data_IF_678225364440
#
_entry.id   IF_678225364440
#
_cell.length_a   1.000
_cell.length_b   1.000
_cell.length_c   1.000
_cell.angle_alpha   90.00
_cell.angle_beta   90.00
_cell.angle_gamma   90.00
#
_symmetry.space_group_name_H-M   'P 1'
#
loop_
_entity.id
_entity.type
_entity.pdbx_description
1 polymer ?
#
# COMPACT_ATOMS: atom_id res chain seq x y z
N UNK A 1 -3.27 -5.39 -18.19
CA UNK A 1 -4.03 -3.63 -17.64
C UNK A 1 -4.08 -3.82 -16.11
N UNK A 2 -4.70 -4.79 -15.04
CA UNK A 2 -4.95 -4.38 -13.61
C UNK A 2 -4.04 -4.11 -13.29
N UNK A 3 -3.03 -5.20 -13.56
CA UNK A 3 -1.74 -5.14 -13.02
C UNK A 3 -0.70 -3.73 -12.83
N UNK A 4 -0.99 -3.16 -13.76
CA UNK A 4 -0.21 -2.08 -14.29
C UNK A 4 -1.40 -0.47 -13.52
N UNK A 5 -2.46 -0.75 -13.35
CA UNK A 5 -3.40 0.05 -12.51
C UNK A 5 -3.16 0.55 -11.11
N UNK A 6 -2.94 -1.30 -10.86
CA UNK A 6 -2.68 -1.43 -9.16
C UNK A 6 -1.14 -0.83 -8.60
N UNK A 7 0.14 -1.28 -9.25
CA UNK A 7 1.38 -0.70 -9.75
C UNK A 7 1.59 0.58 -9.69
N UNK A 8 0.27 1.38 -10.96
CA UNK A 8 0.77 2.95 -10.86
C UNK A 8 -0.20 3.70 -9.20
N UNK A 9 -1.36 2.71 -8.69
CA UNK A 9 -2.32 3.23 -7.18
C UNK A 9 -0.85 2.43 -6.47
N UNK A 10 -0.37 1.29 -6.50
CA UNK A 10 0.84 1.50 -4.98
C UNK A 10 1.97 2.09 -5.45
N UNK A 11 2.37 3.27 -6.52
CA UNK A 11 3.32 4.13 -6.54
C UNK A 11 2.62 5.50 -6.29
N UNK A 12 1.53 5.95 -5.98
CA UNK A 12 1.01 6.81 -5.27
C UNK A 12 1.82 7.48 -4.24
N UNK A 13 2.39 6.71 -3.74
CA UNK A 13 2.94 6.75 -2.21
C UNK A 13 4.37 7.46 -2.33
N UNK A 14 5.28 7.29 -3.44
CA UNK A 14 6.23 7.98 -4.47
C UNK A 14 6.55 8.91 -4.18
N UNK A 15 5.49 9.60 -4.53
CA UNK A 15 5.25 11.20 -4.84
C UNK A 15 4.52 11.89 -3.67
N UNK A 16 4.80 11.19 -2.36
CA UNK A 16 4.38 12.11 -1.53
C UNK A 16 4.97 13.16 -0.30
N UNK A 17 6.70 13.65 -1.09
CA UNK A 17 6.72 14.96 -1.10
C UNK A 17 6.11 16.03 -2.28
N UNK A 18 5.76 15.62 -3.24
CA UNK A 18 5.25 16.28 -4.40
C UNK A 18 3.32 16.34 -3.82
N UNK A 19 2.78 16.97 -3.55
CA UNK A 19 1.53 16.91 -3.43
C UNK A 19 0.77 17.17 -5.17
N UNK A 20 1.72 17.52 -6.44
CA UNK A 20 1.44 17.92 -7.45
C UNK A 20 1.29 16.60 -8.49
N UNK A 21 2.61 15.51 -8.51
CA UNK A 21 2.12 14.34 -9.40
C UNK A 21 1.81 13.56 -9.20
N UNK A 22 0.98 12.88 -7.84
CA UNK A 22 0.17 12.58 -7.86
C UNK A 22 -1.43 12.55 -7.95
N UNK A 23 -1.71 14.34 -8.13
CA UNK A 23 -2.82 14.79 -9.00
C UNK A 23 -3.01 14.68 -9.79
N UNK A 24 -1.37 15.13 -10.54
CA UNK A 24 -1.29 15.14 -11.99
C UNK A 24 -1.72 13.60 -12.90
N UNK A 25 -0.94 12.66 -12.42
CA UNK A 25 -1.38 11.41 -12.35
C UNK A 25 -2.45 11.01 -12.52
N UNK A 26 -3.08 11.21 -11.17
CA UNK A 26 -4.50 10.93 -10.77
C UNK A 26 -5.52 11.38 -12.31
N UNK A 27 -5.32 13.04 -12.37
CA UNK A 27 -5.78 13.59 -13.56
C UNK A 27 -5.85 13.20 -14.65
N UNK A 28 -4.61 12.42 -15.20
CA UNK A 28 -4.15 11.82 -16.44
C UNK A 28 -4.94 10.46 -16.61
N UNK A 29 -4.92 9.87 -15.14
CA UNK A 29 -5.54 8.35 -15.13
C UNK A 29 -7.00 8.64 -15.74
N UNK A 30 -7.88 9.88 -15.42
CA UNK A 30 -9.16 10.31 -16.00
C UNK A 30 -8.93 10.04 -16.89
N UNK A 31 -8.13 11.16 -17.77
CA UNK A 31 -8.12 11.45 -19.39
C UNK A 31 -8.10 10.49 -20.32
N UNK A 32 -6.89 9.49 -19.90
CA UNK A 32 -6.02 8.50 -20.75
C UNK A 32 -6.73 6.94 -20.26
N UNK A 33 -7.03 6.82 -19.46
CA UNK A 33 -7.15 5.66 -18.85
C UNK A 33 -9.06 5.06 -19.16
N UNK A 34 -9.35 4.37 -19.86
CA UNK A 34 -10.84 4.54 -19.66
C UNK A 34 -11.55 3.42 -19.48
N UNK A 35 -12.45 3.78 -19.19
CA UNK A 35 -13.08 3.37 -18.38
C UNK A 35 -13.35 1.55 -18.21
N UNK A 36 -13.28 0.95 -16.89
CA UNK A 36 -12.60 -0.81 -17.10
C UNK A 36 -14.19 -1.42 -16.11
N UNK A 37 -14.56 -0.58 -15.59
CA UNK A 37 -15.64 -1.23 -14.43
C UNK A 37 -17.06 -2.14 -15.16
N UNK A 38 -16.99 -3.44 -15.00
CA UNK A 38 -18.04 -4.00 -16.17
C UNK A 38 -19.54 -3.37 -15.69
N UNK A 39 -19.76 -2.99 -14.54
CA UNK A 39 -21.17 -2.26 -14.40
C UNK A 39 -21.49 -0.74 -15.28
N UNK A 40 -20.42 -0.05 -15.38
CA UNK A 40 -20.34 0.84 -16.02
C UNK A 40 -20.66 0.66 -17.42
N UNK A 41 -19.39 -0.19 -18.04
CA UNK A 41 -19.48 -0.57 -20.12
C UNK A 41 -20.90 -1.16 -20.09
N UNK A 42 -21.73 -2.15 -18.98
CA UNK A 42 -22.86 -2.62 -19.56
C UNK A 42 -23.87 -1.83 -19.32
N UNK A 43 -23.96 -0.67 -18.48
CA UNK A 43 -24.82 0.53 -18.37
C UNK A 43 -24.45 1.02 -19.57
N UNK A 44 -23.32 1.73 -19.96
CA UNK A 44 -23.06 2.22 -21.40
C UNK A 44 -23.88 1.57 -22.58
N UNK A 45 -23.58 0.07 -22.75
CA UNK A 45 -24.21 -0.83 -23.67
C UNK A 45 -25.66 -0.26 -23.60
N UNK A 46 -26.05 -0.51 -22.50
CA UNK A 46 -27.57 -0.65 -22.18
C UNK A 46 -28.22 0.07 -22.47
N UNK A 47 -27.61 1.64 -22.25
CA UNK A 47 -28.13 2.93 -22.31
C UNK A 47 -28.36 3.49 -24.39
N UNK A 48 -27.45 2.57 -24.69
CA UNK A 48 -26.79 2.96 -26.07
C UNK A 48 -28.07 1.91 -26.87
N UNK A 49 -28.24 0.43 -26.50
CA UNK A 49 -29.18 -0.26 -27.10
C UNK A 49 -30.55 0.11 -26.40
N UNK A 50 -31.05 0.94 -25.35
CA UNK A 50 -32.29 1.58 -25.19
C UNK A 50 -32.98 2.90 -26.25
N UNK A 51 -31.57 3.30 -27.07
CA UNK A 51 -31.45 4.25 -27.83
C UNK A 51 -32.08 3.56 -29.30
N UNK A 52 -31.39 2.19 -29.81
CA UNK A 52 -31.43 1.78 -31.22
C UNK A 52 -32.96 1.06 -31.39
N UNK A 53 -33.47 0.53 -30.26
CA UNK A 53 -34.32 -0.49 -29.95
C UNK A 53 -35.40 0.55 -29.56
N UNK A 54 -35.70 1.53 -29.02
CA UNK A 54 -36.66 2.28 -28.33
C UNK A 54 -37.05 1.43 -27.37
N UNK A 55 -36.80 0.36 -26.97
CA UNK A 55 -37.18 -0.35 -25.61
C UNK A 55 -36.83 0.49 -24.64
N UNK A 56 -37.50 1.34 -23.53
CA UNK A 56 -37.31 1.92 -22.35
C UNK A 56 -36.90 0.60 -21.25
N UNK A 57 -37.54 -0.48 -21.23
CA UNK A 57 -37.05 -2.07 -20.35
C UNK A 57 -35.79 -1.98 -20.17
N UNK A 58 -35.20 -2.07 -21.33
CA UNK A 58 -33.81 -2.73 -21.39
C UNK A 58 -33.14 -2.18 -20.10
N UNK A 59 -32.51 -3.42 -19.41
CA UNK A 59 -31.87 -3.14 -17.47
C UNK A 59 -30.24 -3.23 -17.95
N UNK A 60 -29.26 -2.67 -17.43
CA UNK A 60 -28.26 -3.78 -17.10
C UNK A 60 -28.09 -4.93 -16.95
N UNK A 61 -27.19 -6.05 -17.23
CA UNK A 61 -27.14 -7.62 -16.04
C UNK A 61 -27.22 -6.76 -14.83
N UNK A 62 -25.90 -5.71 -14.37
CA UNK A 62 -25.39 -5.69 -13.14
C UNK A 62 -26.09 -4.42 -12.35
N UNK A 63 -27.18 -4.29 -13.30
CA UNK A 63 -27.89 -2.87 -12.13
C UNK A 63 -28.64 -3.21 -11.61
N UNK A 64 -28.28 -2.83 -9.81
CA UNK A 64 -28.45 -3.10 -8.91
C UNK A 64 -30.03 -1.88 -8.19
N UNK A 65 -30.36 -1.45 -9.27
CA UNK A 65 -32.10 -0.23 -8.57
C UNK A 65 -31.57 0.58 -8.09
N UNK A 66 -29.91 1.29 -7.44
CA UNK A 66 -29.73 1.79 -6.72
C UNK A 66 -29.92 3.46 -6.96
N UNK A 67 -30.26 4.29 -6.28
CA UNK A 67 -30.21 5.69 -6.56
C UNK A 67 -29.00 5.82 -6.44
N UNK A 68 -28.57 6.94 -6.61
CA UNK A 68 -27.33 8.17 -6.71
C UNK A 68 -26.84 8.21 -5.30
N UNK A 69 -28.05 8.50 -4.44
CA UNK A 69 -27.37 8.58 -3.04
C UNK A 69 -26.71 7.85 -2.24
N UNK A 70 -27.65 6.08 -2.48
CA UNK A 70 -27.55 5.01 -1.93
C UNK A 70 -26.18 4.17 -2.53
N UNK A 71 -25.92 4.94 -3.70
CA UNK A 71 -24.33 4.78 -4.41
C UNK A 71 -23.57 4.87 -3.88
N UNK A 72 -23.90 6.55 -3.20
CA UNK A 72 -22.21 7.64 -2.31
C UNK A 72 -22.61 6.84 -1.03
N UNK A 73 -23.54 6.87 -0.54
CA UNK A 73 -23.92 5.58 0.78
C UNK A 73 -23.21 4.24 0.80
N UNK A 74 -23.68 3.54 -0.08
CA UNK A 74 -22.77 2.69 -0.27
C UNK A 74 -20.99 2.35 -0.80
N UNK A 75 -20.42 3.38 -1.29
CA UNK A 75 -19.27 3.95 -1.57
C UNK A 75 -18.76 4.26 -0.06
N UNK A 76 -19.27 4.86 0.54
CA UNK A 76 -18.49 5.24 2.04
C UNK A 76 -18.68 3.99 3.16
N UNK A 77 -19.79 3.34 3.08
CA UNK A 77 -20.10 2.47 4.38
C UNK A 77 -19.18 1.12 4.10
N UNK A 78 -19.33 0.68 2.72
CA UNK A 78 -18.73 -0.24 2.48
C UNK A 78 -17.06 -0.77 2.88
N UNK A 79 -16.18 -0.06 2.24
CA UNK A 79 -14.85 0.19 2.88
C UNK A 79 -14.95 0.03 4.20
N UNK A 80 -15.42 1.12 5.09
CA UNK A 80 -15.73 1.00 6.43
C UNK A 80 -16.24 -0.25 7.46
N UNK A 81 -16.93 -1.08 6.91
CA UNK A 81 -17.87 -2.37 7.34
C UNK A 81 -16.61 -3.48 6.63
N UNK A 82 -15.71 -3.09 5.89
CA UNK A 82 -15.18 -4.67 5.27
C UNK A 82 -13.86 -4.41 6.09
N UNK A 83 -13.31 -3.19 6.48
CA UNK A 83 -12.31 -2.64 7.40
C UNK A 83 -12.17 -2.98 8.89
N UNK A 84 -13.76 -2.60 9.65
CA UNK A 84 -14.09 -3.42 10.61
C UNK A 84 -14.54 -4.55 11.05
N UNK A 85 -14.83 -5.62 10.14
CA UNK A 85 -15.96 -6.48 10.52
C UNK A 85 -14.91 -7.78 9.69
N UNK A 86 -13.87 -7.16 8.82
CA UNK A 86 -12.88 -8.61 8.24
C UNK A 86 -11.43 -8.15 8.80
N UNK A 87 -11.45 -9.15 9.73
CA UNK A 87 -10.12 -9.18 10.36
C UNK A 87 -8.62 -9.16 9.60
N UNK A 88 -9.09 -9.79 8.64
CA UNK A 88 -7.68 -9.87 7.57
C UNK A 88 -7.55 -8.54 6.78
N UNK A 89 -8.25 -8.31 6.40
CA UNK A 89 -8.67 -6.35 5.96
C UNK A 89 -7.66 -5.42 7.29
N UNK A 90 -8.15 -5.24 8.46
CA UNK A 90 -7.81 -4.77 9.22
C UNK A 90 -6.46 -5.20 9.84
N UNK A 91 -6.24 -6.43 9.97
CA UNK A 91 -4.62 -6.88 9.96
C UNK A 91 -3.74 -6.17 8.95
N UNK A 92 -4.00 -6.48 7.52
CA UNK A 92 -3.52 -6.04 6.44
C UNK A 92 -3.38 -4.79 6.50
N UNK A 93 -4.13 -4.25 6.58
CA UNK A 93 -4.27 -2.36 6.64
C UNK A 93 -3.68 -1.80 7.58
N UNK A 94 -3.38 -2.24 9.16
CA UNK A 94 -3.10 -1.40 10.36
C UNK A 94 -1.65 -1.74 9.97
N UNK A 95 -0.71 -3.06 9.17
CA UNK A 95 0.47 -3.28 8.85
C UNK A 95 0.91 -2.29 7.54
N UNK A 96 0.28 -2.31 6.66
CA UNK A 96 0.30 -1.20 5.28
C UNK A 96 0.78 -0.33 5.83
N UNK A 97 -0.76 0.69 6.79
CA UNK A 97 -0.97 1.58 7.63
C UNK A 97 0.77 2.12 8.19
N UNK A 98 0.91 1.52 9.32
CA UNK A 98 2.07 1.71 10.30
C UNK A 98 3.61 2.09 9.01
N UNK A 99 3.78 0.49 8.20
CA UNK A 99 4.93 1.07 7.16
C UNK A 99 4.68 2.32 6.47
N UNK A 100 3.67 2.62 6.00
CA UNK A 100 3.92 3.68 5.57
C UNK A 100 3.82 5.07 6.78
N UNK A 101 3.09 4.91 7.73
CA UNK A 101 3.17 6.02 8.71
C UNK A 101 4.92 6.49 8.71
N UNK A 102 5.64 5.35 8.74
CA UNK A 102 7.09 5.07 9.05
C UNK A 102 7.79 5.87 7.73
N UNK A 103 7.62 5.90 6.64
CA UNK A 103 8.08 6.79 5.79
C UNK A 103 7.74 8.05 5.70
N UNK A 104 6.38 8.04 5.92
CA UNK A 104 5.61 9.89 5.69
C UNK A 104 6.82 10.70 6.98
N UNK A 105 7.24 9.73 8.58
CA UNK A 105 7.23 10.57 9.18
C UNK A 105 9.32 10.56 9.15
N UNK A 106 9.82 9.55 8.11
CA UNK A 106 11.12 9.94 7.88
C UNK A 106 11.19 11.01 6.79
N UNK A 107 10.23 11.34 5.87
CA UNK A 107 9.73 12.21 4.68
C UNK A 107 10.06 13.71 5.63
N UNK A 108 8.94 13.77 6.45
CA UNK A 108 9.11 14.76 7.74
C UNK A 108 10.54 15.50 8.79
N UNK A 109 11.21 14.45 8.71
CA UNK A 109 12.16 14.38 9.28
C UNK A 109 13.35 14.61 8.89
N UNK A 110 13.57 14.21 7.35
CA UNK A 110 14.74 14.00 6.48
C UNK A 110 15.31 15.65 6.26
N UNK A 111 14.73 16.45 5.70
CA UNK A 111 15.35 17.60 5.41
C UNK A 111 15.67 18.23 6.82
N UNK A 112 14.91 18.04 7.51
CA UNK A 112 15.09 18.56 9.04
C UNK A 112 16.76 17.96 9.61
N UNK A 113 17.04 16.61 9.69
CA UNK A 113 18.52 15.97 10.03
C UNK A 113 19.41 15.96 8.93
N UNK A 114 19.35 16.11 7.80
CA UNK A 114 20.14 16.58 6.56
C UNK A 114 20.61 18.32 6.80
N UNK A 115 19.60 19.28 6.90
CA UNK A 115 20.09 20.55 7.11
C UNK A 115 21.02 20.58 8.70
N UNK A 116 20.30 20.44 9.45
CA UNK A 116 20.62 20.14 10.73
C UNK A 116 22.01 19.71 11.43
N UNK A 117 22.17 18.46 10.74
CA UNK A 117 23.38 17.49 11.73
C UNK A 117 24.49 17.82 10.85
N UNK A 118 23.86 17.93 9.11
CA UNK A 118 24.99 17.47 8.21
C UNK A 118 25.64 18.94 7.22
N UNK A 119 24.58 20.07 7.35
CA UNK A 119 24.62 21.34 7.00
C UNK A 119 24.32 21.40 5.81
N UNK A 120 23.69 20.98 5.16
CA UNK A 120 23.25 20.53 3.39
C UNK A 120 22.20 21.92 3.30
N UNK A 121 22.28 22.58 2.04
CA UNK A 121 21.39 23.75 1.34
C UNK A 121 19.99 22.81 1.45
N UNK A 122 19.10 23.76 1.86
CA UNK A 122 17.73 23.64 0.82
C UNK A 122 17.35 22.42 -0.02
N UNK A 123 17.96 22.63 -1.17
CA UNK A 123 17.79 22.32 -2.08
C UNK A 123 18.63 20.83 -2.34
N UNK A 124 19.97 20.75 -1.76
CA UNK A 124 20.64 19.32 -1.44
C UNK A 124 20.17 18.43 -0.86
N UNK A 125 19.11 18.88 0.32
CA UNK A 125 18.79 18.38 1.58
C UNK A 125 17.29 17.02 0.89
N UNK A 126 16.76 17.19 -0.49
CA UNK A 126 16.37 16.84 -1.53
C UNK A 126 16.65 16.04 -1.86
N UNK A 127 18.21 15.42 -2.22
CA UNK A 127 18.58 14.70 -3.31
C UNK A 127 18.32 13.45 -2.21
N UNK A 128 18.33 13.71 -0.74
CA UNK A 128 18.78 12.47 0.59
C UNK A 128 17.39 11.60 -0.05
N UNK A 129 16.08 12.08 -0.72
CA UNK A 129 15.40 11.24 -0.93
C UNK A 129 15.48 10.31 -1.56
N UNK A 130 16.35 10.36 -3.08
CA UNK A 130 16.93 9.20 -4.08
C UNK A 130 17.33 8.24 -3.45
N UNK A 131 17.90 8.50 -1.58
CA UNK A 131 18.18 6.83 -1.59
C UNK A 131 16.79 6.17 -1.56
N UNK A 132 15.67 6.15 -0.78
CA UNK A 132 14.57 5.73 -0.75
C UNK A 132 14.20 4.92 -2.06
N UNK A 133 13.88 6.40 -2.50
CA UNK A 133 13.85 5.73 -4.31
C UNK A 133 14.12 4.61 -4.68
N UNK A 134 15.87 4.85 -5.10
CA UNK A 134 16.55 3.59 -5.75
C UNK A 134 16.00 2.34 -4.82
N UNK A 135 15.67 2.69 -3.35
CA UNK A 135 15.15 1.13 -3.01
C UNK A 135 14.18 0.70 -3.57
N UNK A 136 12.87 1.37 -3.17
CA UNK A 136 11.92 1.18 -3.91
C UNK A 136 11.55 0.54 -5.42
N UNK A 137 12.37 1.24 -6.32
CA UNK A 137 12.47 0.84 -7.74
C UNK A 137 13.53 -0.51 -7.95
N UNK A 138 14.79 -0.83 -7.09
CA UNK A 138 14.85 -2.30 -7.07
C UNK A 138 14.30 -3.11 -6.38
N UNK A 139 13.01 -2.71 -5.59
CA UNK A 139 11.76 -3.59 -4.91
C UNK A 139 10.89 -4.01 -5.91
N UNK A 140 10.54 -2.90 -6.75
CA UNK A 140 9.77 -3.23 -8.43
C UNK A 140 10.19 -4.17 -8.71
N UNK A 141 11.36 -3.87 -8.96
CA UNK A 141 12.31 -4.88 -10.34
C UNK A 141 12.16 -6.42 -9.64
N UNK A 142 13.04 -6.13 -8.69
CA UNK A 142 12.77 -8.13 -7.97
C UNK A 142 11.69 -8.31 -7.61
N UNK A 143 10.45 -7.64 -7.18
CA UNK A 143 9.25 -8.38 -7.33
C UNK A 143 8.03 -8.83 -8.18
N UNK A 144 8.54 -8.39 -9.25
CA UNK A 144 7.84 -7.76 -10.36
C UNK A 144 8.90 -9.61 -11.54
N UNK A 145 9.93 -9.67 -10.94
CA UNK A 145 10.34 -10.84 -11.28
C UNK A 145 10.25 -12.25 -10.24
N UNK A 146 10.21 -12.33 -9.09
CA UNK A 146 10.08 -12.90 -7.93
C UNK A 146 8.61 -13.48 -7.92
N UNK A 147 8.14 -12.35 -8.40
CA UNK A 147 6.55 -12.87 -7.87
C UNK A 147 5.87 -14.16 -8.82
N UNK A 148 5.65 -14.11 -10.20
CA UNK A 148 5.24 -14.48 -10.80
C UNK A 148 5.71 -16.46 -10.63
N UNK A 149 7.55 -16.15 -10.45
CA UNK A 149 8.25 -17.50 -10.02
C UNK A 149 7.34 -18.36 -9.07
N UNK A 150 7.42 -17.10 -8.28
CA UNK A 150 7.19 -17.60 -6.77
C UNK A 150 5.55 -18.41 -6.81
N UNK A 151 4.81 -17.75 -7.51
CA UNK A 151 3.58 -18.02 -7.50
C UNK A 151 3.66 -19.40 -8.32
N UNK A 152 4.24 -19.03 -9.23
CA UNK A 152 4.22 -20.86 -10.46
C UNK A 152 4.81 -22.10 -9.73
N UNK A 153 6.08 -21.73 -8.69
CA UNK A 153 6.81 -22.43 -7.99
C UNK A 153 6.14 -22.84 -6.97
N UNK A 154 4.85 -22.62 -6.10
CA UNK A 154 3.53 -23.12 -5.39
C UNK A 154 2.54 -23.91 -5.98
N UNK A 155 1.96 -23.33 -6.90
CA UNK A 155 0.91 -23.58 -7.46
C UNK A 155 1.43 -25.31 -7.82
N UNK A 156 3.04 -25.30 -8.23
CA UNK A 156 3.12 -26.49 -8.49
C UNK A 156 3.95 -27.96 -7.30
N UNK A 157 4.03 -27.13 -6.59
CA UNK A 157 4.47 -27.68 -5.07
C UNK A 157 3.23 -28.32 -4.47
N UNK A 158 1.62 -27.55 -4.49
CA UNK A 158 0.85 -27.96 -3.99
C UNK A 158 -0.28 -28.45 -4.99
N UNK A 159 0.60 -29.01 -6.19
CA UNK A 159 -0.64 -29.34 -7.23
C UNK A 159 -1.76 -28.68 -7.05
N UNK A 160 -1.97 -27.47 -7.31
CA UNK A 160 -3.33 -26.54 -7.52
C UNK A 160 -3.17 -25.61 -8.43
N UNK A 161 -4.59 -26.04 -9.84
CA UNK A 161 -4.22 -25.18 -11.04
C UNK A 161 -4.61 -23.67 -11.02
N UNK A 162 -5.31 -23.68 -9.72
CA UNK A 162 -5.81 -21.99 -9.47
C UNK A 162 -4.45 -21.66 -8.40
N UNK A 163 -3.88 -20.00 -8.24
CA UNK A 163 -3.34 -19.24 -7.51
C UNK A 163 -3.87 -19.27 -6.56
N UNK A 164 -3.95 -19.39 -5.52
CA UNK A 164 -4.23 -19.28 -4.14
C UNK A 164 -3.71 -17.76 -3.77
N UNK A 165 -4.46 -16.49 -2.77
CA UNK A 165 -4.13 -15.09 -2.87
C UNK A 165 -2.92 -15.57 -1.56
N UNK A 166 -2.81 -16.65 -1.23
CA UNK A 166 -1.53 -16.89 0.59
C UNK A 166 -0.86 -16.85 -0.19
N UNK A 167 -0.08 -17.15 -1.46
CA UNK A 167 1.13 -17.33 -1.96
C UNK A 167 1.77 -15.92 -2.16
N UNK A 168 0.91 -14.63 -2.54
CA UNK A 168 1.70 -13.81 -2.86
C UNK A 168 2.03 -13.38 -1.00
N UNK A 169 1.56 -13.62 0.08
CA UNK A 169 2.22 -13.26 1.58
C UNK A 169 3.91 -14.13 1.41
N UNK A 170 4.11 -15.04 0.83
CA UNK A 170 5.41 -15.85 1.14
C UNK A 170 6.32 -14.47 1.28
N UNK A 171 6.28 -13.91 0.10
CA UNK A 171 7.30 -12.62 0.00
C UNK A 171 7.67 -11.97 0.99
N UNK A 172 6.30 -11.45 1.90
CA UNK A 172 5.88 -9.97 2.55
C UNK A 172 6.69 -11.13 3.72
N UNK A 173 6.84 -12.13 4.05
CA UNK A 173 7.39 -12.99 5.23
C UNK A 173 8.29 -12.54 5.81
N UNK A 174 9.21 -12.33 4.43
CA UNK A 174 10.98 -12.11 4.66
C UNK A 174 11.38 -10.93 4.96
N UNK A 175 10.85 -10.03 4.38
CA UNK A 175 11.17 -8.38 4.33
C UNK A 175 10.86 -7.66 5.49
N UNK A 176 10.88 -7.77 6.48
CA UNK A 176 10.17 -7.02 7.88
C UNK A 176 11.49 -7.34 8.62
N UNK A 177 12.36 -7.97 8.39
CA UNK A 177 13.66 -7.66 9.19
C UNK A 177 14.82 -6.41 8.43
N UNK A 178 13.94 -5.98 7.37
CA UNK A 178 15.14 -5.40 6.21
C UNK A 178 14.21 -3.67 6.40
N UNK A 179 12.95 -3.74 6.91
CA UNK A 179 12.87 -2.46 7.16
C UNK A 179 13.08 -2.20 8.58
N UNK A 180 13.51 -3.28 9.65
CA UNK A 180 14.22 -2.79 10.71
C UNK A 180 15.56 -2.58 10.56
N UNK A 181 16.01 -3.08 10.07
CA UNK A 181 17.66 -2.93 9.77
C UNK A 181 17.64 -1.31 9.21
N UNK A 182 16.93 -1.16 7.75
CA UNK A 182 16.95 0.19 7.31
C UNK A 182 16.84 1.08 8.33
N UNK A 183 15.91 1.16 9.31
CA UNK A 183 15.72 1.93 10.54
C UNK A 183 16.68 1.77 11.22
N UNK A 184 17.30 1.04 12.04
CA UNK A 184 18.00 1.40 12.68
C UNK A 184 19.83 1.81 12.19
N UNK A 185 19.99 1.44 11.06
CA UNK A 185 21.38 2.73 10.29
C UNK A 185 21.30 3.41 10.00
N UNK A 186 19.68 3.65 9.36
CA UNK A 186 19.45 5.50 9.15
C UNK A 186 19.47 6.13 10.93
N UNK A 187 19.24 5.69 11.77
CA UNK A 187 19.24 6.02 13.25
C UNK A 187 20.28 6.36 13.58
N UNK A 188 20.95 5.75 13.41
CA UNK A 188 22.25 5.32 14.78
C UNK A 188 23.07 6.31 13.51
N UNK A 189 23.35 5.98 12.55
CA UNK A 189 24.31 6.92 11.55
C UNK A 189 23.95 8.46 11.37
N UNK A 190 22.41 9.01 11.86
CA UNK A 190 22.36 10.30 11.95
C UNK A 190 22.62 10.74 13.51
N UNK A 191 22.30 10.07 13.76
CA UNK A 191 22.82 10.39 15.59
C UNK A 191 24.01 10.30 16.34
N UNK A 192 24.70 9.42 15.40
CA UNK A 192 26.73 9.67 15.41
C UNK A 192 27.08 10.69 14.57
N UNK A 193 26.23 11.41 13.87
CA UNK A 193 26.93 11.86 12.35
C UNK A 193 27.92 11.51 11.83
N UNK A 194 27.48 10.11 11.23
CA UNK A 194 28.58 9.49 10.31
C UNK A 194 28.23 9.80 9.26
N UNK A 195 29.21 9.92 7.88
CA UNK A 195 29.26 10.25 6.83
C UNK A 195 27.75 10.23 6.33
N UNK A 196 27.41 11.69 5.60
CA UNK A 196 26.08 11.80 5.24
C UNK A 196 25.39 10.40 4.01
N UNK A 197 26.27 9.65 3.98
CA UNK A 197 26.09 8.78 2.73
C UNK A 197 25.31 7.17 3.23
N UNK A 198 25.83 6.83 4.43
CA UNK A 198 25.38 5.78 5.13
C UNK A 198 24.20 5.91 5.57
N UNK A 199 23.70 7.41 6.00
CA UNK A 199 21.79 6.93 6.75
C UNK A 199 21.20 6.83 5.18
N UNK A 200 21.37 6.99 4.32
CA UNK A 200 20.90 7.52 2.75
C UNK A 200 21.29 5.76 2.28
N UNK A 201 22.04 5.49 2.50
CA UNK A 201 21.79 3.78 2.28
C UNK A 201 20.98 3.00 3.23
N UNK A 202 21.10 3.31 4.45
CA UNK A 202 19.53 3.04 5.63
C UNK A 202 18.70 3.00 4.90
N UNK A 203 18.22 4.52 4.33
CA UNK A 203 16.58 4.43 3.32
C UNK A 203 16.62 3.83 2.26
N UNK A 204 17.72 3.17 1.54
CA UNK A 204 18.05 2.61 0.08
C UNK A 204 16.95 1.06 1.06
N UNK A 205 17.56 0.86 2.05
CA UNK A 205 17.40 -0.75 2.38
C UNK A 205 15.69 -0.30 3.00
N UNK A 206 15.37 0.83 3.81
CA UNK A 206 14.16 0.48 3.82
C UNK A 206 13.33 0.85 2.94
N UNK A 207 13.40 1.64 1.92
CA UNK A 207 12.11 1.62 0.87
C UNK A 207 12.18 0.46 0.35
N UNK A 208 13.55 -0.24 -0.02
CA UNK A 208 13.34 -2.08 -0.36
C UNK A 208 12.50 -2.89 0.25
N UNK A 209 12.89 -2.88 1.81
CA UNK A 209 11.66 -3.62 2.45
C UNK A 209 10.19 -3.37 2.56
N UNK A 210 9.66 -1.95 2.39
CA UNK A 210 9.02 -1.44 2.19
C UNK A 210 7.91 -1.96 1.36
N UNK A 211 8.36 -1.65 0.43
CA UNK A 211 8.43 -2.24 -1.47
C UNK A 211 7.31 -3.39 -1.31
N UNK A 212 8.35 -4.69 0.02
CA UNK A 212 7.91 -6.05 -0.02
C UNK A 212 6.36 -6.38 0.84
N UNK A 213 6.69 -5.55 1.84
CA UNK A 213 4.73 -5.47 2.48
C UNK A 213 3.88 -4.77 1.90
N UNK A 214 4.16 -3.81 1.28
CA UNK A 214 3.02 -2.92 0.59
C UNK A 214 2.80 -3.63 -0.15
N UNK A 215 3.12 -3.35 -1.20
CA UNK A 215 2.81 -4.48 -2.60
C UNK A 215 2.15 -5.65 -2.72
N UNK A 216 2.33 -7.12 -2.36
CA UNK A 216 2.20 -7.98 -1.59
C UNK A 216 1.08 -8.10 -0.89
N UNK A 217 0.62 -7.15 -0.11
CA UNK A 217 -1.05 -6.98 1.02
C UNK A 217 -1.55 -6.15 0.02
N UNK A 218 -1.74 -5.32 -1.06
CA UNK A 218 -2.66 -4.60 -1.69
C UNK A 218 -2.86 -5.75 -2.73
N UNK A 219 -2.07 -6.57 -3.30
CA UNK A 219 -2.15 -7.87 -4.26
C UNK A 219 -3.24 -9.00 -3.82
N UNK A 220 -2.48 -9.58 -2.08
CA UNK A 220 -3.53 -10.17 -1.84
C UNK A 220 -5.18 -10.20 -1.27
N UNK A 221 -5.30 -9.08 -1.07
CA UNK A 221 -6.67 -8.35 -0.72
C UNK A 221 -7.25 -8.40 -2.14
N UNK A 222 -6.61 -8.06 -3.55
CA UNK A 222 -7.64 -7.80 -4.62
C UNK A 222 -7.53 -9.02 -4.64
N UNK A 223 -6.75 -10.19 -4.58
CA UNK A 223 -7.52 -11.71 -5.12
C UNK A 223 -8.67 -12.43 -3.90
N UNK A 224 -8.62 -11.69 -3.27
CA UNK A 224 -9.30 -12.18 -1.69
C UNK A 224 -10.66 -11.75 -2.50
N UNK A 225 -11.07 -10.64 -2.80
CA UNK A 225 -12.05 -9.65 -2.49
C UNK A 225 -12.52 -10.09 -3.63
N UNK A 226 -12.16 -9.79 -4.84
CA UNK A 226 -12.11 -10.21 -6.61
C UNK A 226 -12.63 -8.43 -6.59
N UNK A 227 -13.55 -8.79 -8.21
CA UNK A 227 -13.51 -7.08 -9.00
C UNK A 227 -14.75 -6.26 -8.36
N UNK A 228 -15.30 -7.22 -7.10
CA UNK A 228 -16.69 -6.51 -6.86
C UNK A 228 -16.13 -5.53 -5.42
N UNK A 229 -14.94 -5.77 -4.64
CA UNK A 229 -14.83 -5.36 -4.04
C UNK A 229 -13.36 -5.44 -3.35
N UNK A 230 -12.53 -5.63 -3.90
CA UNK A 230 -11.08 -4.75 -4.78
C UNK A 230 -11.18 -3.27 -4.40
N UNK A 231 -11.96 -2.64 -5.29
CA UNK A 231 -11.93 -1.07 -4.86
C UNK A 231 -12.23 -1.00 -3.55
N UNK A 232 -13.30 -1.03 -2.53
CA UNK A 232 -13.88 -0.41 -1.37
C UNK A 232 -12.50 -1.14 -0.35
N UNK A 233 -11.87 -2.19 -0.09
CA UNK A 233 -11.16 -2.63 0.44
C UNK A 233 -10.08 -2.03 0.15
N UNK A 234 -9.44 -1.74 -0.72
CA UNK A 234 -8.23 -0.85 -1.38
C UNK A 234 -8.21 0.73 -1.16
N UNK A 235 -9.40 0.95 -0.65
CA UNK A 235 -9.99 2.38 -0.42
C UNK A 235 -9.88 2.64 1.22
N UNK A 236 -10.38 1.71 1.60
CA UNK A 236 -10.38 1.73 3.21
C UNK A 236 -8.70 1.12 4.23
N UNK A 237 -7.96 0.73 2.99
CA UNK A 237 -6.53 0.93 3.29
C UNK A 237 -5.80 1.89 3.16
N UNK A 238 -6.09 2.56 1.83
CA UNK A 238 -5.89 3.86 2.27
C UNK A 238 -6.21 5.03 2.87
N UNK A 239 -7.62 4.81 2.82
CA UNK A 239 -7.30 6.05 4.34
C UNK A 239 -6.86 5.42 5.61
N UNK A 240 -6.61 4.59 6.11
CA UNK A 240 -6.34 4.25 7.12
C UNK A 240 -4.68 4.33 7.18
N UNK A 241 -3.96 3.91 5.96
CA UNK A 241 -2.64 4.68 5.31
C UNK A 241 -2.60 6.09 5.34
N UNK A 242 -3.40 6.86 4.85
CA UNK A 242 -3.42 8.81 5.02
C UNK A 242 -3.64 8.79 6.36
N UNK A 243 -4.03 8.28 7.05
CA UNK A 243 -4.55 8.89 8.43
C UNK A 243 -3.02 8.75 9.28
N UNK A 244 -2.54 7.29 9.15
CA UNK A 244 -0.90 7.13 9.93
C UNK A 244 0.08 8.43 9.27
N UNK A 245 0.04 8.13 7.81
CA UNK A 245 1.04 8.94 7.39
C UNK A 245 0.85 10.82 8.07
N UNK A 246 -0.34 10.94 8.21
CA UNK A 246 -0.97 12.47 8.48
C UNK A 246 -0.07 12.14 10.26
N UNK A 247 -0.71 11.91 10.82
CA UNK A 247 -0.82 11.58 12.41
C UNK A 247 1.14 11.28 12.90
N UNK A 248 1.75 10.26 11.97
CA UNK A 248 2.66 9.48 12.92
C UNK A 248 3.93 10.55 12.81
N UNK A 249 4.13 11.30 11.68
CA UNK A 249 4.81 12.05 11.84
C UNK A 249 4.88 13.40 12.94
N UNK A 250 3.71 13.82 13.37
CA UNK A 250 3.27 14.87 14.68
C UNK A 250 3.61 13.85 16.07
N UNK A 251 3.64 13.10 15.82
CA UNK A 251 4.55 12.26 16.96
C UNK A 251 5.87 12.45 17.46
N UNK A 252 6.66 12.88 16.43
CA UNK A 252 7.74 13.37 16.40
C UNK A 252 8.46 14.35 17.32
N UNK A 253 7.74 15.46 17.45
CA UNK A 253 8.14 16.42 18.14
C UNK A 253 7.88 16.02 19.53
N UNK A 254 7.04 15.27 20.35
CA UNK A 254 7.37 14.66 21.41
C UNK A 254 7.86 13.45 21.59
N UNK A 255 8.33 13.13 20.86
CA UNK A 255 9.02 11.66 21.04
C UNK A 255 10.78 12.04 21.12
N UNK A 256 10.80 13.20 20.49
CA UNK A 256 12.65 13.50 20.03
C UNK A 256 13.31 13.91 21.07
N UNK A 257 12.51 14.92 21.98
CA UNK A 257 12.78 14.99 23.43
C UNK A 257 12.92 13.83 24.45
N UNK A 258 12.11 13.17 24.45
CA UNK A 258 12.39 12.23 25.40
C UNK A 258 12.93 11.18 25.01
N UNK A 259 13.21 10.57 23.92
CA UNK A 259 13.68 9.46 23.47
C UNK A 259 15.59 9.72 23.12
N UNK A 260 15.65 10.85 22.39
CA UNK A 260 17.16 11.20 21.47
C UNK A 260 16.41 10.37 19.53
N UNK A 261 17.13 10.75 18.98
CA UNK A 261 16.84 10.41 17.41
C UNK A 261 16.97 9.00 17.41
N UNK A 262 18.16 8.69 17.64
CA UNK A 262 18.33 6.99 17.76
C UNK A 262 17.49 5.64 18.34
N UNK A 263 17.01 6.24 19.32
CA UNK A 263 15.87 5.77 19.66
C UNK A 263 14.84 5.62 19.38
N UNK A 264 14.24 6.96 19.21
CA UNK A 264 12.93 6.80 18.44
C UNK A 264 12.95 6.11 16.98
N UNK A 265 13.90 6.13 16.46
CA UNK A 265 14.03 5.02 15.41
C UNK A 265 14.13 3.78 15.58
N UNK A 266 15.17 2.80 16.69
CA UNK A 266 15.09 1.96 17.02
C UNK A 266 13.37 1.57 17.35
N UNK A 267 12.59 2.06 18.39
CA UNK A 267 11.38 2.03 19.02
C UNK A 267 10.29 1.60 17.34
N UNK A 268 10.50 2.22 16.44
CA UNK A 268 9.79 2.17 15.49
C UNK A 268 10.32 1.17 14.39
N UNK A 269 11.21 0.81 13.92
CA UNK A 269 11.84 -0.58 14.02
C UNK A 269 11.55 -1.85 14.86
N UNK A 270 11.46 -2.02 16.15
CA UNK A 270 10.65 -3.08 16.79
C UNK A 270 9.47 -2.88 16.26
N UNK A 271 8.77 -1.85 16.61
CA UNK A 271 7.20 -1.95 16.14
C UNK A 271 6.80 -2.34 14.55
N UNK A 272 7.55 -2.01 13.61
CA UNK A 272 7.60 -2.72 12.46
C UNK A 272 8.10 -4.52 12.74
N UNK A 273 8.79 -4.76 13.04
CA UNK A 273 9.03 -6.22 13.58
C UNK A 273 8.05 -6.85 14.41
N UNK A 274 7.46 -6.32 14.88
CA UNK A 274 6.42 -6.74 16.08
C UNK A 274 4.62 -7.21 15.15
N UNK A 275 4.87 -6.73 14.01
CA UNK A 275 3.93 -7.17 12.75
C UNK A 275 4.28 -8.01 11.99
N UNK A 276 6.01 -8.73 11.70
CA UNK A 276 6.39 -9.41 11.25
C UNK A 276 5.16 -11.03 11.21
N UNK A 277 5.26 -11.32 12.07
CA UNK A 277 3.84 -12.23 12.74
C UNK A 277 2.60 -12.07 12.07
N UNK A 278 1.93 -11.37 11.72
CA UNK A 278 1.13 -10.95 11.08
C UNK A 278 0.70 -11.73 9.73
N UNK A 279 1.62 -11.27 8.59
CA UNK A 279 1.87 -12.43 7.18
C UNK A 279 1.96 -13.44 7.06
N UNK A 280 2.41 -14.27 8.72
CA UNK A 280 2.26 -15.58 8.78
C UNK A 280 1.41 -15.83 9.43
N UNK A 281 1.19 -15.56 10.20
CA UNK A 281 -0.33 -15.90 10.92
C UNK A 281 -1.65 -16.11 9.71
N UNK A 282 -1.43 -14.95 8.69
CA UNK A 282 -2.53 -15.53 7.69
C UNK A 282 -2.60 -15.84 6.51
N UNK A 283 -1.02 -16.25 6.42
CA UNK A 283 -0.86 -17.50 5.32
C UNK A 283 -1.36 -19.08 5.94
N UNK A 284 -0.95 -19.26 7.50
CA UNK A 284 -1.54 -20.44 7.90
C UNK A 284 -2.57 -20.88 7.97
N UNK A 285 -3.49 -19.32 8.91
CA UNK A 285 -4.95 -19.58 9.08
C UNK A 285 -5.90 -18.64 7.95
N UNK A 286 -5.45 -17.95 7.00
CA UNK A 286 -6.24 -17.59 5.99
C UNK A 286 -7.78 -18.30 5.26
N UNK A 287 -7.37 -19.23 4.92
CA UNK A 287 -8.30 -20.32 4.42
C UNK A 287 -9.64 -20.28 5.79
N UNK A 288 -9.18 -20.52 6.64
CA UNK A 288 -10.33 -20.72 7.66
C UNK A 288 -10.77 -19.02 8.17
N UNK A 289 -10.21 -18.19 7.78
CA UNK A 289 -10.50 -17.28 8.61
C UNK A 289 -11.41 -16.04 7.38
N UNK A 290 -11.02 -16.49 5.69
CA UNK A 290 -12.16 -16.19 4.89
C UNK A 290 -12.82 -16.52 4.57
N UNK A 291 -13.09 -17.77 4.87
CA UNK A 291 -14.05 -18.94 4.56
C UNK A 291 -15.03 -18.60 5.21
N UNK A 292 -15.17 -17.63 6.57
CA UNK A 292 -16.04 -17.66 7.62
C UNK A 292 -16.86 -15.80 7.66
N UNK A 293 -15.54 -15.56 6.91
CA UNK A 293 -15.75 -13.62 6.63
C UNK A 293 -16.61 -13.22 5.20
N UNK A 294 -17.56 -14.01 4.75
CA UNK A 294 -18.22 -13.85 3.50
C UNK A 294 -19.29 -12.86 4.35
N UNK A 295 -19.00 -11.60 4.44
CA UNK A 295 -19.76 -10.82 4.81
C UNK A 295 -20.60 -10.40 3.57
N UNK A 296 -21.80 -10.49 3.96
CA UNK A 296 -22.90 -10.39 2.72
C UNK A 296 -22.92 -9.09 2.70
N UNK A 297 -22.04 -8.62 1.47
CA UNK A 297 -22.64 -7.18 0.78
C UNK A 297 -23.47 -7.31 0.25
#
# INVERSE_FOLDING_TARGET
>A
MQQTAAALFGLGPLLGPVLGPGGAAGIGALIFMRETHPNTLLEQNTTHMRRTTGNPYLRSKLDRGLTKQQIIVAALVRPTKLLMFSPIVLGMSIYVALIFGLLHHLFATFSMVFKGQYGFSTGISGLAYIGLGIGELMGLVIFGIMSDRILKAKMAADNVQKPKPEYRLVLMMCFPPVIGLGLFIYGWTAYHKVHWVVPIIGTSILGFGSFFVIMPSQLHLVDLFGSEAAASVLGATTLLRSMFGAFLPLAGSHMYPMLNYGWCKRLLGFMALAFAPVPILFYRYGERLWGRTTVRL
#
